data_IF_682986114100
#
_entry.id   IF_682986114100
#
_cell.length_a   1.000
_cell.length_b   1.000
_cell.length_c   1.000
_cell.angle_alpha   90.00
_cell.angle_beta   90.00
_cell.angle_gamma   90.00
#
_symmetry.space_group_name_H-M   'P 1'
#
loop_
_entity.id
_entity.type
_entity.pdbx_description
1 polymer ?
#
# COMPACT_ATOMS: atom_id res chain seq x y z
N UNK A 1 43.67 -10.83 -56.25
CA UNK A 1 42.44 -10.67 -55.94
C UNK A 1 41.30 -11.39 -54.83
N UNK A 2 42.36 -12.57 -54.44
CA UNK A 2 41.92 -12.96 -52.86
C UNK A 2 41.64 -11.84 -51.86
N UNK A 3 42.40 -11.06 -51.94
CA UNK A 3 42.70 -10.46 -50.52
C UNK A 3 42.06 -9.66 -50.16
N UNK A 4 41.15 -8.72 -51.59
CA UNK A 4 39.89 -7.31 -51.30
C UNK A 4 38.41 -8.14 -51.08
N UNK A 5 38.83 -9.67 -51.67
CA UNK A 5 37.51 -10.30 -51.16
C UNK A 5 36.78 -10.50 -49.88
N UNK A 6 38.31 -11.27 -49.08
CA UNK A 6 37.80 -11.35 -47.56
C UNK A 6 38.12 -9.63 -46.94
N UNK A 7 38.44 -9.01 -47.06
CA UNK A 7 37.71 -7.54 -46.68
C UNK A 7 36.64 -7.35 -46.95
N UNK A 8 35.97 -7.16 -47.45
CA UNK A 8 34.41 -6.85 -47.76
C UNK A 8 33.49 -7.66 -47.52
N UNK A 9 33.73 -9.10 -47.38
CA UNK A 9 33.13 -10.02 -46.58
C UNK A 9 33.27 -9.60 -44.99
N UNK A 10 34.04 -9.55 -44.47
CA UNK A 10 34.45 -9.28 -43.54
C UNK A 10 33.67 -7.76 -42.86
N UNK A 11 33.89 -7.13 -43.56
CA UNK A 11 33.16 -5.59 -43.57
C UNK A 11 31.95 -5.51 -43.40
N UNK A 12 31.29 -6.49 -44.88
CA UNK A 12 29.57 -7.07 -44.54
C UNK A 12 29.10 -7.92 -43.09
N UNK A 13 30.08 -8.80 -42.83
CA UNK A 13 29.75 -9.18 -41.52
C UNK A 13 29.90 -8.42 -40.44
N UNK A 14 30.56 -7.64 -40.39
CA UNK A 14 30.40 -6.47 -38.88
C UNK A 14 29.16 -5.44 -39.87
N UNK A 15 28.54 -5.09 -40.52
CA UNK A 15 27.58 -4.32 -40.50
C UNK A 15 26.34 -5.34 -40.38
N UNK A 16 26.33 -6.55 -40.80
CA UNK A 16 25.13 -6.90 -40.52
C UNK A 16 24.91 -7.38 -38.71
N UNK A 17 25.75 -7.64 -38.29
CA UNK A 17 26.21 -7.55 -37.13
C UNK A 17 25.59 -6.27 -36.36
N UNK A 18 25.94 -5.15 -36.90
CA UNK A 18 25.84 -3.82 -36.16
C UNK A 18 23.81 -3.52 -36.29
N UNK A 19 23.65 -3.83 -37.58
CA UNK A 19 22.13 -3.64 -37.66
C UNK A 19 21.15 -4.46 -36.79
N UNK A 20 21.76 -5.65 -36.21
CA UNK A 20 20.79 -6.46 -35.30
C UNK A 20 21.16 -6.14 -34.07
N UNK A 21 22.57 -5.09 -33.63
CA UNK A 21 21.89 -4.71 -32.62
C UNK A 21 21.16 -3.44 -32.04
N UNK A 22 20.87 -2.88 -32.88
CA UNK A 22 19.96 -1.82 -33.40
C UNK A 22 18.68 -2.02 -33.31
N UNK A 23 18.80 -3.42 -33.90
CA UNK A 23 16.94 -3.87 -33.13
C UNK A 23 16.87 -4.39 -31.93
N UNK A 24 17.91 -4.71 -31.47
CA UNK A 24 17.29 -5.05 -30.24
C UNK A 24 17.61 -4.35 -28.96
N UNK A 25 18.19 -3.26 -29.65
CA UNK A 25 18.44 -1.89 -28.58
C UNK A 25 16.76 -1.43 -28.52
N UNK A 26 16.10 -1.15 -29.86
CA UNK A 26 14.62 -0.97 -30.12
C UNK A 26 13.90 -1.57 -29.38
N UNK A 27 13.93 -3.01 -29.26
CA UNK A 27 12.78 -3.93 -28.84
C UNK A 27 12.76 -3.61 -27.56
N UNK A 28 13.44 -3.57 -26.57
CA UNK A 28 13.61 -2.91 -25.43
C UNK A 28 13.10 -2.07 -24.86
N UNK A 29 13.17 -0.61 -25.74
CA UNK A 29 12.61 0.54 -25.76
C UNK A 29 11.18 0.88 -25.64
N UNK A 30 10.55 0.03 -26.36
CA UNK A 30 9.27 -0.24 -26.74
C UNK A 30 8.17 -0.28 -25.98
N UNK A 31 8.76 -1.06 -24.50
CA UNK A 31 7.88 -1.63 -23.62
C UNK A 31 7.04 -0.59 -22.57
N UNK A 32 7.48 0.34 -22.56
CA UNK A 32 7.18 1.70 -21.91
C UNK A 32 6.11 3.01 -22.31
N UNK A 33 5.42 3.16 -21.41
CA UNK A 33 5.15 3.13 -19.91
C UNK A 33 4.81 1.47 -19.24
N UNK A 34 4.85 1.11 -18.44
CA UNK A 34 4.09 -0.16 -17.42
C UNK A 34 3.59 -0.03 -16.30
N UNK A 35 2.55 -0.28 -15.76
CA UNK A 35 1.53 -0.13 -14.92
C UNK A 35 0.95 -1.42 -14.46
N UNK A 36 1.76 -1.35 -13.19
CA UNK A 36 1.04 -3.04 -12.39
C UNK A 36 0.62 -2.33 -10.98
N UNK A 37 -0.17 -2.94 -10.78
CA UNK A 37 -1.29 -2.66 -9.55
C UNK A 37 -1.37 -3.88 -8.93
N UNK A 38 -1.68 -4.16 -7.18
CA UNK A 38 -2.16 -4.93 -6.57
C UNK A 38 -3.92 -5.44 -7.18
N UNK A 39 -4.55 -6.76 -7.08
CA UNK A 39 -5.80 -7.07 -7.67
C UNK A 39 -6.33 -6.47 -8.64
N UNK A 40 -7.65 -6.67 -8.45
CA UNK A 40 -8.07 -6.55 -10.21
C UNK A 40 -9.14 -4.53 -10.21
N UNK A 41 -7.99 -3.75 -9.44
CA UNK A 41 -9.38 -2.12 -10.26
C UNK A 41 -8.52 -1.98 -11.31
N UNK A 42 -9.10 -2.20 -11.85
CA UNK A 42 -9.30 -1.38 -13.59
C UNK A 42 -9.61 -0.06 -13.31
N UNK A 43 -10.17 0.83 -12.67
CA UNK A 43 -10.71 2.17 -12.88
C UNK A 43 -9.53 2.98 -12.51
N UNK A 44 -8.65 2.57 -10.87
CA UNK A 44 -7.68 3.00 -10.69
C UNK A 44 -6.43 2.63 -11.93
N UNK A 45 -6.42 2.06 -12.61
CA UNK A 45 -5.13 1.23 -14.08
C UNK A 45 -5.63 2.43 -14.54
N UNK A 46 -6.90 2.12 -14.80
CA UNK A 46 -7.44 3.27 -16.36
C UNK A 46 -6.99 4.87 -16.01
N UNK A 47 -6.97 4.82 -14.58
CA UNK A 47 -6.84 6.92 -14.67
C UNK A 47 -4.93 6.82 -14.38
N UNK A 48 -4.50 6.00 -13.76
CA UNK A 48 -3.09 6.29 -13.93
C UNK A 48 -2.50 6.38 -15.20
N UNK A 49 -2.86 5.14 -15.90
CA UNK A 49 -3.01 5.40 -17.71
C UNK A 49 -3.20 6.52 -18.00
N UNK A 50 -4.46 6.84 -18.16
CA UNK A 50 -5.04 8.46 -18.79
C UNK A 50 -3.66 9.31 -18.15
N UNK A 51 -2.87 9.63 -17.14
CA UNK A 51 -2.67 10.44 -16.71
C UNK A 51 -1.16 10.53 -17.64
N UNK A 52 -0.37 9.30 -17.57
CA UNK A 52 0.64 9.54 -18.27
C UNK A 52 0.41 9.31 -19.88
N UNK A 53 -1.01 8.41 -20.50
CA UNK A 53 -0.53 8.89 -21.96
C UNK A 53 -1.26 9.72 -22.73
N UNK A 54 -2.65 9.82 -22.10
CA UNK A 54 -3.24 11.29 -22.12
C UNK A 54 -2.69 13.04 -22.17
N UNK A 55 -2.42 12.69 -20.75
CA UNK A 55 -2.30 14.18 -19.75
C UNK A 55 -0.37 14.41 -20.16
N UNK A 56 0.13 13.38 -20.32
CA UNK A 56 1.59 13.07 -20.42
C UNK A 56 2.48 13.97 -19.18
N UNK A 57 1.72 13.30 -18.04
CA UNK A 57 2.06 13.51 -16.50
C UNK A 57 2.99 12.80 -16.14
N UNK A 58 4.21 12.95 -14.75
CA UNK A 58 5.37 11.84 -14.60
C UNK A 58 4.59 10.98 -14.31
N UNK A 59 5.75 9.86 -13.63
CA UNK A 59 5.19 9.00 -13.13
C UNK A 59 4.63 8.74 -11.70
N UNK A 60 4.92 10.10 -11.19
CA UNK A 60 4.47 9.98 -9.70
C UNK A 60 3.13 10.36 -9.75
N UNK A 61 2.74 11.43 -10.70
CA UNK A 61 1.55 11.92 -11.13
C UNK A 61 0.53 10.74 -11.26
N UNK A 62 0.82 10.17 -12.33
CA UNK A 62 -0.05 8.68 -12.65
C UNK A 62 -0.15 7.68 -11.20
N UNK A 63 0.82 7.89 -10.50
CA UNK A 63 0.68 6.76 -8.99
C UNK A 63 -0.57 7.45 -7.94
N UNK A 64 0.19 8.80 -7.67
CA UNK A 64 -0.68 9.83 -6.84
C UNK A 64 -2.35 9.76 -7.37
N UNK A 65 -2.39 9.77 -8.63
CA UNK A 65 -4.03 9.85 -9.12
C UNK A 65 -4.42 8.51 -9.11
N UNK A 66 -4.01 7.51 -9.56
CA UNK A 66 -4.88 6.36 -9.65
C UNK A 66 -4.77 5.47 -7.97
N UNK A 67 -3.85 5.63 -6.61
CA UNK A 67 -4.09 5.50 -5.79
C UNK A 67 -5.07 6.30 -4.87
N UNK A 68 -5.03 7.81 -5.08
CA UNK A 68 -5.82 8.74 -4.94
C UNK A 68 -7.93 8.47 -4.99
N UNK A 69 -7.64 7.91 -6.28
CA UNK A 69 -9.01 7.24 -7.10
C UNK A 69 -9.31 6.07 -5.94
N UNK A 70 -8.66 4.96 -5.58
CA UNK A 70 -8.55 4.17 -5.03
C UNK A 70 -9.49 4.26 -3.58
N UNK A 71 -8.57 5.50 -2.71
CA UNK A 71 -8.80 5.79 -1.47
C UNK A 71 -10.47 6.90 -1.56
N UNK A 72 -10.65 7.21 -2.68
CA UNK A 72 -11.88 8.11 -3.01
C UNK A 72 -13.06 6.70 -2.92
N UNK A 73 -12.94 5.84 -3.93
CA UNK A 73 -13.45 4.59 -4.39
C UNK A 73 -14.11 3.55 -3.01
N UNK A 74 -13.05 3.51 -2.13
CA UNK A 74 -12.70 2.71 -1.05
C UNK A 74 -12.32 1.27 -1.37
N UNK A 75 -11.11 1.15 -2.60
CA UNK A 75 -11.04 -0.24 -2.27
C UNK A 75 -11.18 -1.31 -1.85
N UNK A 76 -12.12 -2.01 -1.77
CA UNK A 76 -12.50 -3.52 -1.18
C UNK A 76 -12.31 -3.29 0.32
N UNK A 77 -12.68 -1.49 0.52
CA UNK A 77 -13.02 -1.54 2.10
C UNK A 77 -11.83 -1.46 2.88
N UNK A 78 -10.95 -1.43 2.20
CA UNK A 78 -9.09 -1.83 2.85
C UNK A 78 -8.23 -0.21 2.65
N UNK A 79 -8.97 0.60 1.61
CA UNK A 79 -8.42 1.55 1.33
C UNK A 79 -9.20 3.24 1.18
N UNK A 80 -8.36 3.96 1.81
CA UNK A 80 -9.31 5.41 2.13
C UNK A 80 -10.05 5.26 3.79
N UNK A 81 -10.77 6.26 3.72
CA UNK A 81 -11.75 6.37 4.67
C UNK A 81 -12.50 5.02 4.78
N UNK A 82 -13.39 4.74 5.85
CA UNK A 82 -14.69 4.00 6.00
C UNK A 82 -14.41 2.48 6.04
N UNK A 83 -12.76 2.67 6.04
CA UNK A 83 -12.51 0.92 6.34
C UNK A 83 -11.38 0.74 7.34
N UNK A 84 -11.68 -0.57 7.50
CA UNK A 84 -11.01 -1.47 9.04
C UNK A 84 -10.28 -0.68 10.13
N UNK A 85 -11.26 -0.05 11.23
CA UNK A 85 -11.08 0.54 12.14
C UNK A 85 -9.83 -0.27 13.22
N UNK A 86 -9.39 0.78 14.17
CA UNK A 86 -8.71 0.06 15.05
C UNK A 86 -9.53 -0.45 16.22
N UNK A 87 -8.94 -1.11 17.35
CA UNK A 87 -9.16 -1.62 18.15
C UNK A 87 -10.47 -0.42 19.14
N UNK A 88 -9.54 0.81 19.23
CA UNK A 88 -10.31 2.25 19.57
C UNK A 88 -11.50 2.36 18.66
N UNK A 89 -11.51 1.79 17.46
CA UNK A 89 -12.64 2.15 16.79
C UNK A 89 -12.45 3.16 15.84
N UNK A 90 -11.07 3.66 15.41
CA UNK A 90 -10.76 5.36 14.47
C UNK A 90 -10.35 4.63 13.24
N UNK A 91 -10.43 5.03 12.25
CA UNK A 91 -10.07 4.51 11.10
C UNK A 91 -8.58 5.34 10.85
N UNK A 92 -6.98 5.00 10.61
CA UNK A 92 -6.05 5.23 10.64
C UNK A 92 -5.44 4.69 9.25
N UNK A 93 -4.91 5.81 8.73
CA UNK A 93 -4.33 5.40 6.96
C UNK A 93 -2.72 6.04 7.00
N UNK A 94 -2.46 4.61 6.49
CA UNK A 94 -0.90 5.25 6.10
C UNK A 94 -0.92 4.97 4.17
N UNK A 95 -0.18 5.70 4.16
CA UNK A 95 0.73 5.89 2.73
C UNK A 95 1.87 5.91 2.68
N UNK A 96 2.78 5.65 1.04
CA UNK A 96 3.66 6.42 0.56
C UNK A 96 4.36 6.24 -0.54
N UNK A 97 4.56 7.33 -1.31
CA UNK A 97 5.17 7.40 -2.27
C UNK A 97 6.65 7.74 -2.52
N UNK A 98 7.35 7.03 -3.46
CA UNK A 98 9.04 6.83 -3.92
C UNK A 98 9.08 7.61 -5.55
N UNK A 99 9.90 8.53 -5.80
CA UNK A 99 11.01 8.54 -6.83
C UNK A 99 11.96 8.04 -7.43
N UNK A 100 11.94 7.09 -7.82
CA UNK A 100 12.46 5.94 -8.75
C UNK A 100 14.02 6.96 -9.18
N UNK A 101 13.90 8.27 -9.46
CA UNK A 101 14.68 9.40 -10.02
C UNK A 101 15.82 9.39 -8.91
N UNK A 102 15.28 10.00 -7.72
CA UNK A 102 15.65 10.77 -6.85
C UNK A 102 16.04 9.77 -5.99
N UNK A 103 15.37 8.73 -5.91
CA UNK A 103 15.14 7.70 -4.54
C UNK A 103 14.56 8.72 -3.17
N UNK A 104 13.88 9.68 -3.75
CA UNK A 104 13.38 10.02 -2.11
C UNK A 104 12.00 9.49 -1.85
N UNK A 105 11.73 9.47 -0.78
CA UNK A 105 10.02 8.82 -0.38
C UNK A 105 9.70 10.04 0.76
N UNK A 106 8.52 9.71 0.67
CA UNK A 106 7.26 10.69 1.09
C UNK A 106 6.16 9.52 2.31
N UNK A 107 6.06 9.63 3.21
CA UNK A 107 5.24 8.62 3.82
C UNK A 107 4.68 8.95 4.91
N UNK A 108 3.19 8.44 5.31
CA UNK A 108 2.48 9.15 6.41
C UNK A 108 2.02 7.38 7.34
N UNK A 109 1.93 7.43 8.17
CA UNK A 109 1.86 6.14 9.20
C UNK A 109 0.44 6.46 10.28
N UNK A 110 -0.55 5.83 10.57
CA UNK A 110 -1.13 6.54 11.27
C UNK A 110 -2.06 7.77 10.85
N UNK A 111 -2.09 8.66 9.94
CA UNK A 111 -2.95 9.68 9.31
C UNK A 111 -4.32 9.11 10.10
N UNK A 112 -4.59 10.49 10.65
CA UNK A 112 -5.81 10.87 11.60
C UNK A 112 -6.83 11.74 10.73
N UNK A 113 -7.87 11.34 10.29
CA UNK A 113 -8.86 12.70 10.17
C UNK A 113 -8.60 13.63 8.59
N UNK A 114 -7.57 12.64 7.66
CA UNK A 114 -7.29 13.28 6.15
C UNK A 114 -7.54 12.46 5.23
N UNK A 115 -8.43 12.38 4.77
CA UNK A 115 -8.87 11.41 3.42
C UNK A 115 -7.56 11.03 2.61
N UNK A 116 -6.96 12.28 2.01
CA UNK A 116 -6.08 11.84 0.96
C UNK A 116 -4.56 11.85 1.66
N UNK A 117 -4.29 10.08 1.60
CA UNK A 117 -3.10 9.83 2.65
C UNK A 117 -2.08 9.49 1.29
N UNK A 118 -2.11 9.44 0.11
CA UNK A 118 -1.04 9.49 -0.80
C UNK A 118 -0.68 10.55 -1.17
N UNK A 119 -1.71 11.81 -1.09
CA UNK A 119 -1.14 12.98 -1.03
C UNK A 119 -0.56 13.59 -0.30
N UNK A 120 -0.83 13.40 0.80
CA UNK A 120 0.06 13.69 2.04
C UNK A 120 1.53 13.23 1.72
N UNK A 121 1.62 12.21 1.84
CA UNK A 121 2.87 11.62 1.55
C UNK A 121 3.88 12.08 0.46
N UNK A 122 3.05 12.43 -0.83
CA UNK A 122 3.50 13.06 -1.66
C UNK A 122 3.86 14.82 -1.05
N UNK A 123 3.45 15.41 -0.47
CA UNK A 123 3.91 16.70 0.04
C UNK A 123 4.77 16.44 1.28
N UNK A 124 4.61 15.26 1.93
CA UNK A 124 6.15 15.35 2.59
C UNK A 124 7.52 15.01 1.93
N UNK A 125 7.66 13.76 0.86
CA UNK A 125 8.30 13.94 -0.06
C UNK A 125 8.48 15.50 -0.64
N UNK A 126 7.78 16.28 -1.42
CA UNK A 126 8.10 17.67 -1.72
C UNK A 126 8.42 18.81 -0.91
N UNK A 127 7.90 18.29 0.15
CA UNK A 127 7.83 19.70 1.19
C UNK A 127 8.75 19.82 2.65
N UNK A 128 9.24 18.26 2.70
CA UNK A 128 10.17 18.34 4.27
C UNK A 128 11.90 17.47 3.26
N UNK A 129 12.76 17.20 4.34
CA UNK A 129 13.72 16.53 4.52
C UNK A 129 13.55 14.83 5.19
N UNK A 130 12.07 14.59 5.86
CA UNK A 130 12.23 13.57 6.15
C UNK A 130 11.44 12.85 5.26
N UNK A 131 11.12 11.21 5.40
CA UNK A 131 10.66 10.57 4.88
C UNK A 131 9.38 9.71 5.04
N UNK A 132 9.06 9.91 6.99
CA UNK A 132 8.30 9.31 7.42
C UNK A 132 7.42 10.30 8.22
N UNK A 133 6.04 10.81 8.43
CA UNK A 133 5.48 11.21 9.52
C UNK A 133 4.21 10.37 10.18
N UNK A 134 3.71 10.08 11.57
CA UNK A 134 2.95 9.30 12.13
C UNK A 134 2.20 10.36 13.04
N UNK A 135 0.78 9.54 13.21
CA UNK A 135 -0.29 10.01 13.90
C UNK A 135 -0.53 11.70 13.67
N UNK A 136 -0.86 11.94 14.93
CA UNK A 136 -1.43 13.37 14.65
C UNK A 136 -0.30 14.53 13.76
N UNK A 137 0.67 14.36 14.54
CA UNK A 137 1.78 15.18 13.64
C UNK A 137 2.02 15.03 12.14
N UNK A 138 1.29 14.22 11.59
CA UNK A 138 1.22 14.14 10.26
C UNK A 138 -0.45 14.57 9.93
N UNK A 139 -1.12 14.55 10.98
CA UNK A 139 -2.33 15.38 10.66
C UNK A 139 -2.01 16.86 10.32
N UNK A 140 -1.17 17.33 11.62
CA UNK A 140 -0.76 18.94 11.96
C UNK A 140 -0.23 19.44 10.58
N UNK A 141 0.54 18.60 9.75
CA UNK A 141 1.55 18.91 8.80
C UNK A 141 0.25 19.46 7.44
N UNK A 142 -0.44 17.94 7.53
CA UNK A 142 -1.68 17.97 6.45
C UNK A 142 -1.94 19.24 6.27
N UNK A 143 -2.89 19.39 7.63
CA UNK A 143 -3.43 20.86 7.75
C UNK A 143 -2.82 22.18 7.21
N UNK A 144 -1.26 22.13 7.72
CA UNK A 144 -0.44 22.93 7.16
C UNK A 144 -0.29 23.09 5.62
N UNK A 145 -0.28 21.92 4.90
CA UNK A 145 -0.83 21.80 3.38
C UNK A 145 -1.18 22.24 2.87
N UNK A 146 -2.96 22.55 3.43
CA UNK A 146 -4.18 22.86 2.79
C UNK A 146 -4.69 21.67 2.62
N UNK A 147 -4.84 20.43 3.31
CA UNK A 147 -5.65 19.26 3.25
C UNK A 147 -6.53 19.72 4.45
N UNK A 148 -7.83 18.96 4.06
CA UNK A 148 -9.04 19.55 5.18
C UNK A 148 -8.86 18.04 6.31
N UNK A 149 -9.44 18.86 7.63
CA UNK A 149 -9.67 17.91 8.91
C UNK A 149 -10.99 17.60 8.12
N UNK A 150 -11.06 15.80 8.09
CA UNK A 150 -12.49 15.47 8.05
C UNK A 150 -12.46 14.22 8.62
N UNK A 151 -13.37 13.57 9.05
CA UNK A 151 -13.94 12.39 9.76
C UNK A 151 -13.47 11.03 8.54
N UNK A 152 -12.83 9.92 9.24
CA UNK A 152 -12.59 8.84 8.62
C UNK A 152 -13.56 7.93 8.44
N UNK A 153 -14.51 8.03 9.34
CA UNK A 153 -15.19 7.17 10.05
C UNK A 153 -16.46 7.36 8.98
N UNK A 154 -17.02 6.21 8.76
CA UNK A 154 -18.25 5.55 8.05
C UNK A 154 -19.34 5.27 9.07
N UNK A 155 -20.59 5.01 9.30
CA UNK A 155 -21.68 4.06 9.78
C UNK A 155 -21.07 2.39 9.66
N UNK A 156 -20.60 2.36 8.44
CA UNK A 156 -20.25 1.06 8.15
C UNK A 156 -18.95 0.64 9.14
N UNK A 157 -17.89 1.41 9.24
CA UNK A 157 -16.73 1.15 9.87
C UNK A 157 -17.30 1.00 11.36
N UNK A 158 -17.98 2.14 11.59
CA UNK A 158 -18.44 1.62 12.83
C UNK A 158 -19.03 0.67 13.57
N UNK A 159 -19.81 -0.01 12.17
CA UNK A 159 -20.81 -1.01 12.45
C UNK A 159 -19.40 -2.38 12.60
N UNK A 160 -18.64 -2.75 11.36
CA UNK A 160 -17.99 -3.35 11.79
C UNK A 160 -16.98 -3.48 13.34
N UNK A 161 -16.73 -2.28 13.68
CA UNK A 161 -15.87 -2.14 15.40
C UNK A 161 -17.27 -2.68 16.26
N UNK A 162 -18.55 -2.38 15.85
CA UNK A 162 -19.43 -2.74 17.20
C UNK A 162 -19.10 -3.94 16.74
N UNK A 163 -19.76 -4.97 15.34
CA UNK A 163 -19.62 -6.45 15.76
C UNK A 163 -18.32 -7.10 16.09
N UNK A 164 -17.26 -6.52 15.95
CA UNK A 164 -15.86 -7.09 16.81
C UNK A 164 -16.21 -7.31 18.10
N UNK A 165 -16.35 -6.00 18.84
CA UNK A 165 -16.49 -5.89 20.26
C UNK A 165 -17.63 -6.96 20.60
N UNK A 166 -18.76 -7.09 20.02
CA UNK A 166 -20.26 -7.92 20.34
C UNK A 166 -19.62 -9.37 20.49
N UNK A 167 -18.45 -9.64 19.92
CA UNK A 167 -17.60 -11.12 19.44
C UNK A 167 -16.59 -11.35 20.68
N UNK A 168 -16.71 -10.69 21.92
CA UNK A 168 -14.87 -10.69 22.64
C UNK A 168 -13.88 -10.07 21.82
N UNK A 169 -13.57 -9.08 20.94
CA UNK A 169 -12.67 -9.18 20.26
C UNK A 169 -11.87 -9.57 19.31
N UNK A 170 -12.65 -10.60 19.01
CA UNK A 170 -12.05 -11.66 18.52
C UNK A 170 -12.34 -11.67 16.48
N UNK A 171 -10.90 -11.62 16.23
CA UNK A 171 -9.88 -12.11 16.25
C UNK A 171 -8.67 -10.27 16.82
N UNK A 172 -8.08 -10.30 17.58
CA UNK A 172 -7.00 -9.44 17.51
C UNK A 172 -5.82 -9.91 17.57
N UNK A 173 -4.50 -9.32 17.81
CA UNK A 173 -3.20 -9.42 17.78
C UNK A 173 -2.36 -9.40 18.69
N UNK A 174 -3.25 -9.54 19.95
CA UNK A 174 -2.11 -9.41 21.30
C UNK A 174 -1.23 -11.09 21.54
N UNK A 175 -0.55 -10.89 21.94
CA UNK A 175 0.13 -12.22 22.43
C UNK A 175 0.73 -11.95 24.07
N UNK A 176 0.51 -12.88 24.74
CA UNK A 176 1.17 -12.95 26.15
C UNK A 176 1.16 -12.03 27.29
N UNK A 177 -0.24 -11.87 26.97
CA UNK A 177 -0.59 -10.53 28.03
C UNK A 177 -2.04 -11.29 28.83
N UNK A 178 -2.52 -10.24 29.71
CA UNK A 178 -3.63 -10.61 30.73
C UNK A 178 -4.47 -9.85 30.39
N UNK A 179 -6.00 -9.76 30.91
CA UNK A 179 -6.66 -11.30 30.21
C UNK A 179 -6.36 -12.04 28.97
N UNK A 180 -6.33 -13.41 29.18
CA UNK A 180 -6.03 -14.05 27.71
C UNK A 180 -6.81 -13.13 26.50
N UNK A 181 -6.33 -12.78 25.36
CA UNK A 181 -6.61 -12.03 24.43
C UNK A 181 -7.39 -12.98 23.49
N UNK A 182 -7.25 -14.57 23.46
CA UNK A 182 -7.89 -14.99 22.48
C UNK A 182 -9.62 -15.31 22.93
N UNK A 183 -9.74 -14.98 24.51
CA UNK A 183 -11.04 -14.81 24.76
C UNK A 183 -11.48 -13.42 25.46
N UNK A 184 -10.85 -12.83 25.76
CA UNK A 184 -11.18 -11.45 25.75
C UNK A 184 -10.91 -10.29 25.76
N UNK A 185 -11.30 -9.00 25.51
CA UNK A 185 -11.23 -8.06 25.15
C UNK A 185 -10.19 -7.26 26.15
N UNK A 186 -9.52 -6.33 25.97
CA UNK A 186 -8.28 -5.42 26.90
C UNK A 186 -9.04 -4.62 27.78
N UNK A 187 -8.72 -3.80 28.55
CA UNK A 187 -7.11 -3.23 28.42
C UNK A 187 -6.06 -5.01 28.86
N UNK A 188 -5.34 -4.91 28.20
CA UNK A 188 -4.33 -5.95 28.68
C UNK A 188 -2.91 -5.52 29.10
N UNK A 189 -2.49 -6.16 30.47
CA UNK A 189 -0.77 -5.90 30.97
C UNK A 189 -0.09 -6.67 30.35
N UNK A 190 1.27 -6.76 30.35
CA UNK A 190 2.17 -7.90 30.60
C UNK A 190 1.89 -8.51 31.57
N UNK A 191 2.36 -10.12 31.30
CA UNK A 191 2.59 -11.28 32.33
C UNK A 191 3.75 -10.35 33.01
N UNK A 192 3.65 -10.70 34.09
CA UNK A 192 4.51 -10.41 35.46
C UNK A 192 5.69 -11.62 35.70
N UNK A 193 6.50 -11.63 35.50
CA UNK A 193 7.70 -12.50 36.28
C UNK A 193 7.22 -13.29 36.97
N UNK A 194 6.16 -12.90 38.00
CA UNK A 194 5.96 -13.79 39.29
C UNK A 194 4.74 -14.32 39.28
N UNK A 195 3.77 -14.56 37.99
CA UNK A 195 2.97 -15.38 37.63
C UNK A 195 2.89 -16.60 36.75
N UNK A 196 4.59 -17.10 37.19
CA UNK A 196 4.36 -18.25 36.20
C UNK A 196 4.50 -19.55 36.78
N UNK A 197 4.04 -19.68 37.95
CA UNK A 197 3.51 -20.94 39.07
C UNK A 197 2.01 -21.09 39.37
N UNK A 198 1.29 -21.14 38.24
CA UNK A 198 -0.36 -22.06 39.26
C UNK A 198 -0.79 -22.16 37.42
N UNK A 199 -0.51 -23.47 37.43
CA UNK A 199 -1.59 -24.37 36.92
C UNK A 199 -1.93 -24.77 35.21
N UNK A 200 -1.70 -25.98 34.99
CA UNK A 200 -1.69 -27.00 33.59
C UNK A 200 -1.76 -26.12 32.36
N UNK A 201 -0.68 -26.61 31.61
CA UNK A 201 -0.27 -26.80 30.42
C UNK A 201 -1.29 -27.64 29.61
N UNK A 202 -2.11 -27.00 29.48
CA UNK A 202 -2.79 -27.61 28.81
C UNK A 202 -3.12 -27.21 26.81
N UNK A 203 -1.69 -27.53 26.35
CA UNK A 203 -1.43 -27.70 24.77
C UNK A 203 -3.02 -27.47 23.96
N UNK A 204 -2.30 -26.40 23.61
CA UNK A 204 -3.25 -26.03 22.10
C UNK A 204 -3.01 -25.44 21.42
N UNK A 205 -2.06 -26.02 20.68
CA UNK A 205 -1.43 -25.44 19.41
C UNK A 205 -2.08 -24.41 18.40
N UNK A 206 -1.43 -23.15 18.53
CA UNK A 206 -2.00 -21.84 17.73
C UNK A 206 -1.77 -22.18 16.44
N UNK A 207 -3.32 -23.13 15.67
CA UNK A 207 -2.89 -23.44 14.11
C UNK A 207 -2.94 -21.23 13.94
N UNK A 208 -1.82 -21.27 13.46
CA UNK A 208 -1.47 -19.93 12.48
C UNK A 208 -2.85 -20.11 11.53
N UNK A 209 -4.05 -19.27 11.38
CA UNK A 209 -4.28 -19.22 10.27
C UNK A 209 -3.53 -18.29 9.68
N UNK A 210 -3.12 -18.11 8.60
CA UNK A 210 -2.54 -17.14 8.00
C UNK A 210 -4.18 -16.58 7.05
N UNK A 211 -4.23 -15.66 7.70
CA UNK A 211 -5.25 -14.79 6.87
C UNK A 211 -4.58 -14.22 6.07
N UNK A 212 -5.06 -14.25 4.46
CA UNK A 212 -4.65 -13.39 3.75
C UNK A 212 -4.42 -12.13 4.02
N UNK A 213 -3.39 -11.26 3.66
CA UNK A 213 -3.07 -9.71 4.05
C UNK A 213 -3.09 -9.21 2.79
N UNK A 214 -4.54 -8.73 2.35
CA UNK A 214 -4.80 -7.75 1.23
C UNK A 214 -3.94 -6.11 1.44
N UNK A 215 -2.48 -6.11 0.19
CA UNK A 215 -2.21 -4.78 0.38
C UNK A 215 -2.28 -4.61 -0.94
N UNK A 216 -2.89 -3.54 -1.05
CA UNK A 216 -2.55 -2.56 -2.22
C UNK A 216 -1.20 -2.18 -2.75
N UNK A 217 -0.25 -2.49 -4.18
CA UNK A 217 1.06 -1.92 -4.22
C UNK A 217 0.78 -1.73 -5.91
N UNK A 218 0.80 -0.79 -5.97
CA UNK A 218 1.47 0.31 -7.31
C UNK A 218 2.12 0.11 -7.65
N UNK A 219 3.25 -0.45 -8.28
CA UNK A 219 4.28 -0.40 -9.11
C UNK A 219 4.12 0.65 -10.25
N UNK A 220 4.88 1.35 -11.18
CA UNK A 220 5.29 1.75 -12.11
C UNK A 220 6.74 1.85 -12.52
N UNK A 221 6.48 1.13 -13.80
CA UNK A 221 7.50 1.62 -14.26
C UNK A 221 8.15 1.94 -15.53
N UNK A 222 8.53 3.46 -15.62
CA UNK A 222 8.80 4.63 -16.92
C UNK A 222 10.27 4.58 -16.78
N UNK A 223 11.21 3.75 -17.24
CA UNK A 223 12.60 4.04 -17.60
C UNK A 223 13.28 4.16 -16.36
N UNK A 224 12.50 4.33 -15.05
CA UNK A 224 13.10 3.90 -13.46
C UNK A 224 11.89 3.42 -12.78
N UNK A 225 12.73 2.85 -11.86
CA UNK A 225 11.54 2.15 -11.00
C UNK A 225 10.38 3.14 -9.81
N UNK A 226 9.53 3.64 -10.04
CA UNK A 226 8.49 4.00 -9.08
C UNK A 226 7.88 2.96 -8.67
N UNK A 227 7.57 3.34 -6.91
CA UNK A 227 7.11 2.53 -6.20
C UNK A 227 6.37 3.29 -5.43
N UNK A 228 4.59 2.84 -5.18
CA UNK A 228 3.70 3.16 -4.27
C UNK A 228 3.34 2.42 -3.45
N UNK A 229 3.22 1.96 -1.92
CA UNK A 229 2.95 1.47 -1.21
C UNK A 229 1.71 2.16 -0.39
N UNK A 230 0.70 1.39 -0.55
CA UNK A 230 -0.23 2.64 0.23
C UNK A 230 -0.38 0.78 1.34
N UNK A 231 -0.31 0.97 2.47
CA UNK A 231 -0.54 0.49 3.95
C UNK A 231 -1.95 0.52 3.91
N UNK A 232 -2.24 0.00 4.46
CA UNK A 232 -3.45 -0.57 5.68
C UNK A 232 -2.37 -0.18 6.81
N UNK A 233 -2.82 0.87 7.89
CA UNK A 233 -2.22 1.25 9.36
C UNK A 233 -2.46 0.01 10.12
N UNK A 234 -1.38 -0.90 9.84
CA UNK A 234 -1.70 -1.84 10.31
C UNK A 234 -0.19 -2.03 11.76
N UNK A 235 -0.58 -1.21 12.78
CA UNK A 235 0.05 -1.31 13.46
C UNK A 235 -0.46 -2.60 14.30
N UNK A 236 -0.57 -3.11 15.53
CA UNK A 236 -0.88 -4.22 16.38
C UNK A 236 -2.21 -4.58 16.39
N UNK A 237 -3.07 -3.48 15.93
CA UNK A 237 -4.56 -2.76 16.29
C UNK A 237 -5.80 -3.07 15.63
N UNK A 238 -5.37 -2.92 14.19
CA UNK A 238 -6.42 -3.14 13.04
C UNK A 238 -7.33 -4.00 12.99
N UNK A 239 -8.53 -3.90 13.02
CA UNK A 239 -9.98 -4.73 12.87
C UNK A 239 -10.48 -5.48 11.47
N UNK A 240 -10.49 -6.57 11.66
CA UNK A 240 -10.31 -8.10 10.18
C UNK A 240 -11.18 -7.84 9.01
N UNK A 241 -10.66 -7.94 7.84
CA UNK A 241 -11.68 -7.83 6.11
C UNK A 241 -11.84 -9.37 6.12
N UNK A 242 -13.19 -9.70 5.92
CA UNK A 242 -13.00 -11.13 5.71
C UNK A 242 -12.57 -12.16 4.52
N UNK A 243 -12.00 -13.23 4.22
CA UNK A 243 -11.83 -13.99 3.26
C UNK A 243 -13.26 -14.39 2.59
N UNK A 244 -14.33 -14.54 3.40
CA UNK A 244 -15.30 -15.24 2.64
C UNK A 244 -16.64 -14.52 2.36
N UNK A 245 -16.70 -12.68 2.76
CA UNK A 245 -17.37 -11.95 2.04
C UNK A 245 -17.28 -11.89 0.79
N UNK A 246 -17.67 -12.60 -0.46
CA UNK A 246 -18.52 -11.97 -0.87
C UNK A 246 -19.47 -10.92 -0.04
N UNK A 247 -18.86 -9.28 -0.22
CA UNK A 247 -19.65 -8.64 0.02
C UNK A 247 -20.99 -8.48 -0.74
N UNK A 248 -22.03 -8.63 -0.39
CA UNK A 248 -23.65 -8.64 -0.69
C UNK A 248 -23.61 -7.46 -1.75
N UNK A 249 -23.63 -7.14 -2.88
CA UNK A 249 -24.14 -6.25 -4.14
C UNK A 249 -25.52 -6.44 -3.41
N UNK A 250 -26.08 -5.83 -2.57
CA UNK A 250 -27.50 -5.18 -2.54
C UNK A 250 -28.09 -4.34 -3.60
N UNK A 251 -28.76 -5.10 -4.82
CA UNK A 251 -29.30 -3.78 -5.59
C UNK A 251 -30.05 -2.90 -4.81
#
# INVERSE_FOLDING_TARGET
MKFIYFKVLLVLQICLSVKTIDGYTNALNNSFPVIVITWDYKEATEKAWNVIHNKKGSALDAIEEGCSLCEELQCRKTVGFGGSPDEAGETTLDAMIMDGVTMDIGGVGGLRNVKSAISVARKILENTKHSLLGGDLATDFALKMGFKKESLETDESKDMWLQWKSKNCQPNFWKNVLPNPTKNCGPYHPVSNMEHNSNNDEDLATELTITHQYWIFLTLLQSNALLCLQFLGRREDALWCNPNYSCSSSD
#
